data_IF_317684668874
#
_entry.id   IF_317684668874
#
_cell.length_a   1.000
_cell.length_b   1.000
_cell.length_c   1.000
_cell.angle_alpha   90.00
_cell.angle_beta   90.00
_cell.angle_gamma   90.00
#
_symmetry.space_group_name_H-M   'P 1'
#
loop_
_entity.id
_entity.type
_entity.pdbx_description
1 polymer ?
#
# COMPACT_ATOMS: atom_id res chain seq x y z
N UNK A 1 -25.21 -19.31 1.35
CA UNK A 1 -23.34 -18.98 0.83
C UNK A 1 -22.98 -19.78 0.18
N UNK A 2 -22.72 -19.15 -1.00
CA UNK A 2 -22.10 -19.37 -2.10
C UNK A 2 -20.86 -20.04 -1.75
N UNK A 3 -20.40 -21.58 -1.85
CA UNK A 3 -19.01 -22.27 -1.78
C UNK A 3 -17.87 -21.57 -2.63
N UNK A 4 -17.19 -20.39 -2.26
CA UNK A 4 -15.98 -20.53 -3.50
C UNK A 4 -15.66 -21.31 -4.10
N UNK A 5 -15.35 -21.10 -5.76
CA UNK A 5 -15.03 -21.98 -6.47
C UNK A 5 -13.69 -22.55 -6.16
N UNK A 6 -13.19 -23.85 -6.24
CA UNK A 6 -11.74 -24.31 -6.35
C UNK A 6 -11.08 -23.98 -7.60
N UNK A 7 -9.88 -23.43 -7.00
CA UNK A 7 -8.95 -22.50 -7.49
C UNK A 7 -8.71 -22.88 -8.87
N UNK A 8 -9.38 -24.14 -9.69
CA UNK A 8 -9.25 -23.95 -11.35
C UNK A 8 -10.55 -23.02 -11.94
N UNK A 9 -11.83 -23.34 -11.11
CA UNK A 9 -13.25 -22.51 -11.57
C UNK A 9 -12.60 -21.28 -11.30
N UNK A 10 -12.11 -20.26 -10.10
CA UNK A 10 -12.11 -19.68 -9.66
C UNK A 10 -11.06 -18.32 -11.22
N UNK A 11 -10.04 -19.13 -11.71
CA UNK A 11 -9.37 -18.59 -12.75
C UNK A 11 -10.14 -18.76 -13.82
N UNK A 12 -10.69 -19.93 -14.30
CA UNK A 12 -11.88 -19.44 -15.87
C UNK A 12 -12.73 -18.63 -15.49
N UNK A 13 -13.75 -18.60 -14.04
CA UNK A 13 -14.83 -17.40 -14.11
C UNK A 13 -13.57 -15.71 -14.33
N UNK A 14 -12.69 -15.84 -13.76
CA UNK A 14 -12.44 -14.55 -13.70
C UNK A 14 -11.54 -13.95 -14.76
N UNK A 15 -11.34 -15.47 -15.56
CA UNK A 15 -10.88 -15.03 -17.49
C UNK A 15 -12.24 -14.71 -18.05
N UNK A 16 -13.14 -15.18 -17.58
CA UNK A 16 -14.14 -15.09 -18.51
C UNK A 16 -15.04 -13.56 -18.26
N UNK A 17 -14.74 -13.02 -17.17
CA UNK A 17 -15.51 -11.70 -16.11
C UNK A 17 -14.53 -10.75 -17.43
N UNK A 18 -13.09 -10.84 -16.99
CA UNK A 18 -12.33 -10.02 -17.78
C UNK A 18 -12.50 -9.78 -19.49
N UNK A 19 -12.92 -11.47 -20.28
CA UNK A 19 -13.15 -11.62 -21.39
C UNK A 19 -14.50 -10.35 -21.43
N UNK A 20 -15.12 -10.80 -20.91
CA UNK A 20 -16.32 -10.25 -21.31
C UNK A 20 -16.77 -8.66 -20.84
N UNK A 21 -16.21 -8.12 -19.78
CA UNK A 21 -15.84 -6.56 -19.81
C UNK A 21 -14.93 -6.07 -20.71
N UNK A 22 -13.65 -6.49 -21.53
CA UNK A 22 -12.54 -6.14 -22.01
C UNK A 22 -12.64 -6.74 -23.28
N UNK A 23 -13.76 -7.44 -24.07
CA UNK A 23 -13.78 -7.72 -25.23
C UNK A 23 -13.50 -6.50 -26.40
N UNK A 24 -14.22 -5.47 -26.13
CA UNK A 24 -14.10 -4.33 -26.97
C UNK A 24 -12.97 -3.19 -26.55
N UNK A 25 -12.82 -3.35 -25.06
CA UNK A 25 -12.15 -2.44 -24.39
C UNK A 25 -10.58 -2.31 -23.55
N UNK A 26 -9.86 -1.92 -24.55
CA UNK A 26 -8.21 -1.90 -23.90
C UNK A 26 -7.93 -1.72 -22.37
N UNK A 27 -7.69 -2.63 -21.29
CA UNK A 27 -7.14 -1.96 -20.37
C UNK A 27 -5.95 -0.94 -19.68
N UNK A 28 -6.64 0.34 -19.78
CA UNK A 28 -5.21 1.19 -18.93
C UNK A 28 -5.01 1.11 -17.33
N UNK A 29 -3.76 0.51 -16.59
CA UNK A 29 -3.68 0.79 -15.33
C UNK A 29 -2.75 1.95 -15.32
N UNK A 30 -2.71 2.41 -14.12
CA UNK A 30 -2.05 4.31 -13.83
C UNK A 30 -1.97 3.59 -12.39
N UNK A 31 -0.36 4.49 -12.35
CA UNK A 31 0.06 3.71 -10.54
C UNK A 31 1.56 4.95 -10.61
N UNK A 32 2.15 5.02 -9.38
CA UNK A 32 2.52 6.02 -9.47
C UNK A 32 4.55 5.08 -9.84
N UNK A 33 3.69 3.38 -8.88
CA UNK A 33 5.10 2.63 -9.13
C UNK A 33 4.61 1.98 -10.33
N UNK A 34 5.38 1.43 -11.47
CA UNK A 34 5.50 0.28 -12.33
C UNK A 34 5.61 -1.16 -11.80
N UNK A 35 5.30 -2.15 -12.63
CA UNK A 35 5.43 -3.37 -12.82
C UNK A 35 6.87 -4.09 -12.79
N UNK A 36 7.78 -3.22 -13.51
CA UNK A 36 9.37 -3.34 -13.12
C UNK A 36 9.70 -2.01 -12.87
N UNK A 37 11.39 -1.67 -12.66
CA UNK A 37 12.30 -0.97 -12.84
C UNK A 37 13.65 -0.81 -13.57
N UNK A 38 14.40 -0.10 -14.48
CA UNK A 38 15.69 -0.08 -14.61
C UNK A 38 16.23 0.28 -14.11
N UNK A 39 17.51 -0.21 -13.48
CA UNK A 39 18.88 0.48 -12.81
C UNK A 39 20.21 0.47 -14.21
N UNK A 40 20.57 1.52 -14.01
CA UNK A 40 21.91 1.83 -14.77
C UNK A 40 23.09 0.81 -13.52
N UNK A 41 23.85 -0.32 -14.58
CA UNK A 41 24.87 -1.55 -13.62
C UNK A 41 25.70 -1.49 -14.58
N UNK A 42 26.91 -1.02 -14.33
CA UNK A 42 28.57 -1.10 -15.42
C UNK A 42 27.92 -0.62 -16.97
N UNK A 43 27.19 0.34 -16.86
CA UNK A 43 26.75 1.28 -17.97
C UNK A 43 25.52 0.20 -18.62
N UNK A 44 24.73 -0.59 -18.18
CA UNK A 44 23.68 -1.70 -18.60
C UNK A 44 22.61 -1.59 -17.84
N UNK A 45 21.64 -1.77 -18.98
CA UNK A 45 20.05 -1.87 -18.24
C UNK A 45 20.13 -3.04 -17.78
N UNK A 46 19.60 -2.63 -16.24
CA UNK A 46 19.05 -3.96 -15.53
C UNK A 46 17.60 -4.23 -15.20
N UNK A 47 16.67 -4.89 -15.58
CA UNK A 47 15.49 -5.15 -15.66
C UNK A 47 15.45 -5.86 -14.03
N UNK A 48 14.40 -4.83 -12.64
CA UNK A 48 14.57 -5.24 -11.76
C UNK A 48 12.82 -5.36 -11.39
N UNK A 49 12.01 -6.26 -11.10
CA UNK A 49 10.86 -6.63 -10.58
C UNK A 49 10.09 -5.29 -9.40
N UNK A 50 9.53 -4.91 -10.04
CA UNK A 50 8.98 -3.99 -9.01
C UNK A 50 8.12 -4.79 -7.76
N UNK A 51 8.40 -3.96 -6.42
CA UNK A 51 7.80 -4.56 -4.84
C UNK A 51 7.07 -3.98 -4.17
N UNK A 52 5.88 -4.30 -3.85
CA UNK A 52 4.98 -3.83 -3.27
C UNK A 52 3.51 -4.73 -3.21
N UNK A 53 2.32 -4.53 -2.50
CA UNK A 53 1.67 -5.63 -2.57
C UNK A 53 0.75 -5.26 -3.57
N UNK A 54 0.68 -3.50 -4.12
CA UNK A 54 -0.14 -2.98 -5.32
C UNK A 54 0.49 -3.71 -6.58
N UNK A 55 1.53 -3.68 -6.39
CA UNK A 55 2.50 -4.12 -7.98
C UNK A 55 2.00 -5.79 -8.13
N UNK A 56 2.32 -6.43 -6.69
CA UNK A 56 1.63 -7.76 -6.94
C UNK A 56 0.60 -8.38 -7.36
N UNK A 57 -0.41 -7.38 -6.64
CA UNK A 57 -2.25 -7.80 -6.98
C UNK A 57 -2.42 -7.53 -8.37
N UNK A 58 -2.22 -6.29 -8.94
CA UNK A 58 -2.14 -5.72 -10.14
C UNK A 58 -1.89 -6.53 -10.92
N UNK A 59 -0.08 -6.97 -11.36
CA UNK A 59 0.40 -7.61 -12.21
C UNK A 59 0.01 -9.26 -12.55
N UNK A 60 -1.03 -9.73 -11.40
CA UNK A 60 -1.94 -10.91 -11.58
C UNK A 60 -2.82 -10.86 -12.93
N UNK A 61 -3.38 -9.43 -13.16
CA UNK A 61 -4.91 -9.27 -14.36
C UNK A 61 -3.57 -9.49 -15.54
N UNK A 62 -2.34 -8.69 -15.90
CA UNK A 62 -1.85 -9.14 -16.86
C UNK A 62 -1.74 -10.61 -17.48
N UNK A 63 -2.25 -11.62 -16.68
CA UNK A 63 -2.60 -13.28 -16.98
C UNK A 63 -3.65 -12.84 -17.89
N UNK A 64 -4.86 -12.39 -17.97
CA UNK A 64 -6.11 -12.63 -18.47
C UNK A 64 -6.47 -12.09 -19.67
N UNK A 65 -6.05 -10.75 -19.97
CA UNK A 65 -6.05 -9.52 -20.56
C UNK A 65 -4.73 -8.32 -20.58
N UNK A 66 -4.57 -8.15 -21.94
CA UNK A 66 -3.71 -7.00 -22.78
C UNK A 66 -3.62 -5.85 -21.59
N UNK A 67 -2.99 -5.57 -21.20
CA UNK A 67 -3.20 -4.02 -20.13
C UNK A 67 -1.28 -3.24 -20.93
N UNK A 68 -2.09 -2.26 -20.62
CA UNK A 68 -0.78 -1.06 -20.71
C UNK A 68 -0.90 -0.30 -19.22
N UNK A 69 0.26 -0.44 -18.52
CA UNK A 69 0.52 0.41 -17.31
C UNK A 69 0.98 1.28 -17.63
N UNK A 70 0.64 2.34 -17.00
CA UNK A 70 1.11 3.99 -17.25
C UNK A 70 2.33 4.11 -15.45
N UNK A 71 3.14 4.13 -15.57
CA UNK A 71 4.23 4.61 -14.47
C UNK A 71 5.59 5.47 -14.15
N UNK A 72 5.58 5.93 -12.90
CA UNK A 72 6.36 7.29 -13.00
C UNK A 72 8.09 6.50 -13.63
N UNK A 73 8.78 7.08 -14.26
CA UNK A 73 9.99 7.46 -14.07
C UNK A 73 11.29 7.25 -13.51
N UNK A 74 11.18 6.07 -11.99
CA UNK A 74 12.01 6.98 -10.81
C UNK A 74 13.27 6.79 -10.39
N UNK A 75 14.26 6.24 -11.76
CA UNK A 75 15.33 6.02 -11.86
C UNK A 75 16.09 7.01 -12.79
N UNK A 76 17.23 6.60 -13.18
CA UNK A 76 17.77 6.88 -14.42
C UNK A 76 17.61 5.80 -15.19
N UNK A 77 17.89 5.16 -14.95
CA UNK A 77 17.52 3.41 -15.81
C UNK A 77 16.31 3.92 -16.44
N UNK A 78 15.17 4.31 -15.52
CA UNK A 78 13.65 4.38 -16.35
C UNK A 78 13.51 5.43 -17.69
N UNK A 79 14.11 6.76 -16.82
CA UNK A 79 14.62 7.81 -17.72
C UNK A 79 15.22 7.54 -18.83
N UNK A 80 16.12 6.73 -19.17
CA UNK A 80 17.02 6.51 -20.38
C UNK A 80 16.25 4.87 -21.42
N UNK A 81 14.90 4.19 -20.99
CA UNK A 81 14.40 3.45 -21.56
C UNK A 81 13.03 4.21 -22.05
N UNK A 82 12.49 4.84 -21.32
CA UNK A 82 11.88 6.37 -21.51
C UNK A 82 11.92 7.15 -22.82
N UNK A 83 12.95 7.38 -23.00
CA UNK A 83 13.79 8.21 -24.03
C UNK A 83 14.11 7.49 -25.46
N UNK A 84 14.20 6.21 -25.00
CA UNK A 84 14.69 5.09 -26.50
C UNK A 84 13.21 4.71 -26.72
N UNK A 85 12.59 4.58 -26.61
CA UNK A 85 11.30 3.62 -26.58
C UNK A 85 10.02 4.64 -27.20
N UNK A 86 10.16 5.99 -26.97
CA UNK A 86 8.68 7.08 -27.15
C UNK A 86 7.80 6.42 -27.05
N UNK A 87 7.47 6.13 -26.17
CA UNK A 87 5.83 6.25 -25.66
C UNK A 87 5.98 4.19 -24.45
N UNK A 88 4.91 3.52 -25.42
CA UNK A 88 4.71 2.36 -24.94
C UNK A 88 5.05 1.75 -25.05
N UNK A 89 5.97 0.26 -24.93
CA UNK A 89 7.07 -0.97 -25.07
C UNK A 89 6.60 -1.80 -23.87
N UNK A 90 6.71 -3.00 -24.45
CA UNK A 90 6.48 -4.27 -24.39
C UNK A 90 7.49 -5.10 -23.29
N UNK A 91 7.30 -5.32 -22.22
CA UNK A 91 7.78 -6.06 -21.05
C UNK A 91 7.58 -7.32 -20.73
N UNK A 92 8.07 -8.22 -20.93
CA UNK A 92 8.19 -9.89 -21.04
C UNK A 92 8.39 -9.56 -19.04
N UNK A 93 7.75 -10.35 -18.75
CA UNK A 93 7.99 -10.96 -17.05
C UNK A 93 7.55 -12.94 -17.13
N UNK A 94 8.09 -13.15 -15.78
CA UNK A 94 7.97 -14.56 -15.84
C UNK A 94 6.33 -14.93 -15.70
N UNK A 95 5.94 -15.59 -17.05
CA UNK A 95 4.43 -16.11 -17.46
C UNK A 95 3.69 -14.67 -17.56
N UNK A 96 3.92 -13.49 -17.70
CA UNK A 96 3.09 -12.23 -18.16
C UNK A 96 4.14 -11.74 -18.90
N UNK A 97 2.87 -10.86 -19.82
CA UNK A 97 3.48 -10.05 -20.97
C UNK A 97 2.54 -8.48 -20.98
N UNK A 98 3.02 -7.49 -20.67
CA UNK A 98 2.53 -6.39 -20.67
C UNK A 98 3.07 -5.37 -21.46
N UNK A 99 2.20 -4.00 -21.80
CA UNK A 99 2.82 -2.98 -22.01
C UNK A 99 3.21 -1.77 -21.11
N UNK A 100 4.12 -1.25 -21.13
CA UNK A 100 4.76 0.13 -19.87
C UNK A 100 4.93 1.01 -20.84
N UNK A 101 4.81 2.29 -20.07
CA UNK A 101 5.12 3.42 -20.45
C UNK A 101 5.09 4.43 -19.48
N UNK A 102 6.25 4.70 -19.68
CA UNK A 102 6.62 5.76 -18.52
C UNK A 102 6.62 7.09 -18.65
N UNK A 103 5.98 8.10 -17.36
CA UNK A 103 5.83 9.30 -17.34
C UNK A 103 7.66 10.07 -17.04
N UNK A 104 7.72 10.38 -17.53
CA UNK A 104 8.84 11.20 -17.28
C UNK A 104 8.85 12.80 -16.49
N UNK A 105 8.80 12.65 -15.45
CA UNK A 105 8.75 14.17 -14.94
C UNK A 105 10.30 14.96 -14.40
N UNK A 106 10.69 16.10 -14.56
CA UNK A 106 11.46 17.23 -14.26
C UNK A 106 12.42 16.28 -12.71
N UNK A 107 13.61 16.55 -12.05
CA UNK A 107 13.28 16.09 -10.85
C UNK A 107 13.11 16.71 -9.48
N UNK A 108 12.82 18.09 -9.77
CA UNK A 108 12.58 19.13 -9.15
C UNK A 108 11.14 19.16 -9.08
N UNK A 109 10.45 18.68 -10.08
CA UNK A 109 8.53 18.83 -9.94
C UNK A 109 8.34 17.30 -9.59
N UNK A 110 9.27 16.62 -9.71
CA UNK A 110 9.20 14.98 -9.12
C UNK A 110 9.17 14.90 -7.12
N UNK A 111 10.16 15.74 -7.01
CA UNK A 111 10.81 15.88 -5.56
C UNK A 111 9.53 16.77 -4.93
N UNK A 112 8.88 17.85 -5.79
CA UNK A 112 7.68 18.84 -5.42
C UNK A 112 6.55 17.56 -4.76
N UNK A 113 6.48 16.80 -5.93
CA UNK A 113 5.50 15.72 -5.89
C UNK A 113 5.44 14.92 -5.29
N UNK A 114 6.27 14.02 -4.82
CA UNK A 114 6.96 12.96 -4.08
C UNK A 114 6.84 13.37 -2.60
N UNK A 115 8.31 13.73 -2.46
CA UNK A 115 8.98 13.88 -1.15
C UNK A 115 8.31 15.36 -0.67
N UNK A 116 7.66 16.39 -0.90
CA UNK A 116 6.88 17.46 -0.46
C UNK A 116 5.39 16.95 -0.10
N UNK A 117 4.86 17.09 -1.02
CA UNK A 117 3.23 16.69 -0.87
C UNK A 117 2.89 15.43 -0.63
N UNK A 118 2.87 14.28 -1.48
CA UNK A 118 2.24 12.88 -1.60
C UNK A 118 2.57 12.21 0.20
N UNK A 119 4.26 12.17 0.50
CA UNK A 119 3.73 11.52 1.94
C UNK A 119 4.28 12.03 2.89
N UNK A 120 5.03 13.40 3.02
CA UNK A 120 4.67 14.17 4.27
C UNK A 120 3.41 15.11 4.46
N UNK A 121 2.53 15.05 3.38
CA UNK A 121 1.09 15.82 3.93
C UNK A 121 0.18 15.10 3.42
N UNK A 122 -0.21 14.27 2.30
CA UNK A 122 -1.28 13.14 1.88
C UNK A 122 -1.35 12.25 2.95
N UNK A 123 0.12 11.11 2.88
CA UNK A 123 -0.11 10.33 3.10
C UNK A 123 -0.33 9.98 4.78
N UNK A 124 0.63 11.80 5.69
CA UNK A 124 0.41 11.41 6.77
C UNK A 124 -1.20 11.98 7.53
N UNK A 125 -1.85 12.86 6.72
CA UNK A 125 -2.90 13.19 6.67
C UNK A 125 -4.06 11.70 6.89
N UNK A 126 -4.09 11.07 5.51
CA UNK A 126 -4.55 9.89 5.61
C UNK A 126 -4.25 8.89 6.88
N UNK A 127 -3.23 9.03 7.75
CA UNK A 127 -2.90 8.15 8.67
C UNK A 127 -2.86 8.60 10.06
N UNK A 128 -3.52 9.56 9.80
CA UNK A 128 -3.67 10.39 11.13
C UNK A 128 -2.36 10.87 12.38
N UNK A 129 -1.52 10.89 11.03
CA UNK A 129 0.00 11.05 11.47
C UNK A 129 0.83 12.30 12.08
N UNK A 130 -0.49 13.47 11.47
CA UNK A 130 -0.10 15.18 11.91
C UNK A 130 -0.06 15.35 13.32
N UNK A 131 1.10 15.94 13.78
CA UNK A 131 1.52 16.35 15.27
C UNK A 131 0.96 17.98 14.90
N UNK A 132 -0.60 18.02 15.00
CA UNK A 132 -1.65 19.68 14.94
C UNK A 132 -0.86 20.77 15.35
N UNK A 133 -0.69 20.67 16.88
CA UNK A 133 0.01 21.48 17.42
C UNK A 133 1.07 22.02 16.92
N UNK A 134 1.74 21.46 15.70
CA UNK A 134 3.34 21.60 15.87
C UNK A 134 3.58 21.72 14.29
N UNK A 135 3.06 20.64 13.45
CA UNK A 135 3.35 20.22 12.31
C UNK A 135 2.01 19.81 11.75
N UNK A 136 2.13 19.80 10.37
CA UNK A 136 2.71 20.72 9.35
C UNK A 136 2.71 21.87 9.48
N UNK A 137 3.46 23.03 8.89
CA UNK A 137 3.13 24.04 8.38
C UNK A 137 2.75 24.16 7.07
N UNK A 138 1.40 24.06 6.82
CA UNK A 138 1.16 24.68 5.19
C UNK A 138 1.43 26.24 4.28
N UNK A 139 2.76 26.21 4.23
CA UNK A 139 3.36 27.68 3.48
C UNK A 139 3.13 27.85 2.21
N UNK A 140 3.65 28.78 1.53
CA UNK A 140 3.95 29.22 -0.31
C UNK A 140 4.76 27.34 -0.66
N UNK A 141 5.71 26.92 0.23
CA UNK A 141 6.15 25.94 -0.75
C UNK A 141 5.29 24.84 -0.88
N UNK A 142 4.46 24.76 0.79
CA UNK A 142 3.37 23.54 0.37
C UNK A 142 2.32 23.64 -1.14
N UNK A 143 1.75 24.99 -1.58
CA UNK A 143 1.11 25.35 -2.47
C UNK A 143 1.59 25.51 -3.76
N UNK A 144 3.27 25.49 -3.61
CA UNK A 144 3.89 25.90 -4.76
C UNK A 144 4.08 23.74 -5.11
N UNK A 145 4.43 22.97 -4.09
CA UNK A 145 4.62 21.95 -3.77
C UNK A 145 3.24 21.27 -4.52
N UNK A 146 1.97 21.59 -4.33
CA UNK A 146 0.47 21.77 -4.83
C UNK A 146 0.69 21.46 -6.46
N UNK A 147 0.71 23.13 -6.65
CA UNK A 147 0.40 23.25 -8.31
C UNK A 147 1.60 22.54 -9.26
N UNK A 148 2.95 23.43 -8.87
CA UNK A 148 4.22 22.91 -9.68
C UNK A 148 5.09 21.40 -8.78
N UNK A 149 4.17 20.65 -8.69
CA UNK A 149 4.71 19.69 -8.21
C UNK A 149 3.40 18.42 -8.59
N UNK A 150 2.01 18.17 -7.59
CA UNK A 150 1.37 16.92 -7.20
C UNK A 150 0.05 17.38 -8.87
N UNK A 151 -0.05 18.55 -9.29
CA UNK A 151 -0.88 18.99 -9.98
C UNK A 151 -0.41 18.58 -11.21
N UNK A 152 0.97 19.05 -11.75
CA UNK A 152 1.29 19.03 -12.95
C UNK A 152 2.35 17.28 -13.30
N UNK A 153 2.16 16.91 -11.77
CA UNK A 153 2.81 15.18 -12.65
C UNK A 153 1.70 14.51 -12.51
N UNK A 154 0.41 14.61 -11.87
CA UNK A 154 -0.97 13.96 -12.34
C UNK A 154 -1.44 14.16 -13.40
N UNK A 155 -1.29 15.69 -14.31
CA UNK A 155 -1.34 16.24 -15.32
C UNK A 155 -0.98 15.20 -16.47
N UNK A 156 0.71 15.04 -16.53
CA UNK A 156 1.32 14.58 -17.00
C UNK A 156 1.36 12.88 -17.47
N UNK A 157 0.33 12.50 -15.81
CA UNK A 157 -0.31 10.81 -16.44
C UNK A 157 -1.55 10.83 -17.12
N UNK A 158 -1.98 12.23 -16.71
CA UNK A 158 -3.46 11.98 -17.58
C UNK A 158 -3.24 12.01 -18.82
N UNK A 159 -2.44 13.00 -19.71
CA UNK A 159 -1.78 13.39 -20.70
C UNK A 159 -0.90 11.62 -21.27
N UNK A 160 -0.33 11.17 -20.52
CA UNK A 160 -0.39 10.00 -21.04
C UNK A 160 -0.84 8.68 -21.66
N UNK A 161 -2.24 8.41 -20.31
CA UNK A 161 -3.24 8.10 -20.41
C UNK A 161 -4.08 8.07 -21.53
N UNK A 162 -4.50 9.96 -21.95
CA UNK A 162 -5.30 10.24 -23.02
C UNK A 162 -4.50 9.98 -24.35
N UNK A 163 -3.16 10.35 -24.51
CA UNK A 163 -2.35 9.57 -25.94
C UNK A 163 -2.61 8.33 -25.63
N UNK A 164 -2.60 7.13 -24.83
CA UNK A 164 -3.07 5.62 -25.29
C UNK A 164 -4.65 5.70 -25.38
N UNK A 165 -5.61 6.00 -25.40
CA UNK A 165 -6.84 6.14 -25.30
C UNK A 165 -6.98 6.61 -26.16
N UNK A 166 -6.84 7.71 -26.97
CA UNK A 166 -6.32 8.58 -28.32
C UNK A 166 -6.48 7.09 -29.65
N UNK A 167 -5.57 6.30 -29.56
CA UNK A 167 -5.57 5.08 -30.40
C UNK A 167 -6.55 3.63 -30.83
N UNK A 168 -7.55 4.18 -29.78
CA UNK A 168 -8.59 3.36 -29.57
C UNK A 168 -9.64 3.98 -30.65
N UNK A 169 -11.21 2.88 -31.12
CA UNK A 169 -12.23 3.45 -31.23
C UNK A 169 -13.13 3.71 -30.46
N UNK A 170 -13.04 2.88 -29.41
CA UNK A 170 -13.90 2.43 -28.57
C UNK A 170 -13.10 2.85 -26.98
N UNK A 171 -13.73 4.13 -26.07
CA UNK A 171 -12.45 4.22 -24.84
C UNK A 171 -12.42 3.46 -24.03
N UNK A 172 -10.79 3.46 -23.68
CA UNK A 172 -11.00 1.92 -22.83
C UNK A 172 -11.21 2.15 -21.36
N UNK A 173 -10.84 1.05 -20.33
CA UNK A 173 -11.32 1.29 -19.19
C UNK A 173 -9.76 1.39 -18.83
N UNK A 174 -10.06 2.15 -17.94
CA UNK A 174 -8.94 3.13 -16.86
C UNK A 174 -8.81 2.87 -15.57
N UNK A 175 -8.05 2.27 -15.20
CA UNK A 175 -7.92 2.19 -13.42
C UNK A 175 -6.91 2.64 -13.00
N UNK A 176 -6.67 3.87 -11.97
CA UNK A 176 -5.95 4.99 -11.34
C UNK A 176 -6.19 4.58 -9.83
N UNK A 177 -4.64 4.52 -9.44
CA UNK A 177 -4.25 3.65 -7.89
C UNK A 177 -3.22 4.85 -7.38
N UNK A 178 -4.40 5.10 -6.21
CA UNK A 178 -4.05 5.39 -4.47
C UNK A 178 -3.38 6.99 -4.88
N UNK A 179 -3.33 7.77 -3.55
CA UNK A 179 -3.55 8.76 -3.63
C UNK A 179 -2.22 9.77 -4.10
N UNK A 180 -1.25 9.40 -4.65
CA UNK A 180 -0.55 10.11 -5.28
C UNK A 180 -1.00 10.78 -6.70
N UNK A 181 -2.36 10.42 -7.12
CA UNK A 181 -2.67 10.06 -8.32
C UNK A 181 -4.05 10.73 -8.29
N UNK A 182 -4.81 11.30 -7.37
CA UNK A 182 -6.45 11.82 -7.54
C UNK A 182 -6.66 13.03 -8.13
N UNK A 183 -5.60 13.46 -8.94
CA UNK A 183 -6.53 14.40 -9.61
C UNK A 183 -6.00 14.21 -11.18
N UNK A 184 -6.05 12.18 -11.75
CA UNK A 184 -5.70 12.13 -12.73
C UNK A 184 -7.06 11.91 -13.22
N UNK A 185 -8.00 11.19 -12.49
CA UNK A 185 -9.30 11.06 -13.14
C UNK A 185 -10.10 12.14 -13.67
N UNK A 186 -10.21 13.44 -12.87
CA UNK A 186 -10.56 14.48 -13.21
C UNK A 186 -10.55 14.92 -14.39
N UNK A 187 -8.69 14.90 -14.61
CA UNK A 187 -8.58 15.51 -16.20
C UNK A 187 -8.83 14.37 -17.46
N UNK A 188 -8.56 13.34 -17.10
CA UNK A 188 -8.88 12.28 -18.27
C UNK A 188 -10.91 12.40 -18.87
N UNK A 189 -11.47 12.71 -17.35
CA UNK A 189 -12.90 13.07 -17.87
C UNK A 189 -13.06 13.92 -18.98
N UNK A 190 -12.40 15.83 -18.32
CA UNK A 190 -12.86 16.23 -19.07
C UNK A 190 -12.52 15.97 -20.90
N UNK A 191 -11.52 15.26 -20.92
CA UNK A 191 -11.31 15.12 -22.02
C UNK A 191 -11.80 13.97 -23.34
N UNK A 192 -12.29 12.96 -22.39
CA UNK A 192 -12.23 11.71 -22.55
C UNK A 192 -13.90 11.30 -21.77
N UNK A 193 -14.73 12.00 -22.42
CA UNK A 193 -16.23 11.71 -21.59
C UNK A 193 -16.29 10.70 -21.21
N UNK A 194 -16.61 9.56 -22.59
CA UNK A 194 -16.56 8.45 -23.00
C UNK A 194 -16.00 7.10 -22.30
N UNK A 195 -14.85 7.73 -21.86
CA UNK A 195 -13.83 6.30 -20.67
C UNK A 195 -14.72 6.03 -19.70
N UNK A 196 -13.97 4.75 -19.41
CA UNK A 196 -14.64 3.57 -17.95
C UNK A 196 -13.88 4.17 -16.59
N UNK A 197 -13.66 4.94 -15.83
CA UNK A 197 -12.54 5.60 -14.81
C UNK A 197 -13.18 4.39 -13.80
N UNK A 198 -12.07 4.08 -13.18
CA UNK A 198 -11.88 3.60 -11.49
C UNK A 198 -10.67 4.13 -11.07
N UNK A 199 -11.25 4.63 -9.97
CA UNK A 199 -9.71 4.58 -8.75
C UNK A 199 -9.68 4.02 -7.53
N UNK A 200 -9.08 3.40 -7.25
CA UNK A 200 -8.60 2.43 -6.37
C UNK A 200 -7.82 3.25 -5.22
N UNK A 201 -8.31 3.25 -4.16
CA UNK A 201 -7.29 4.05 -2.86
C UNK A 201 -6.87 2.30 -1.65
N UNK A 202 -5.87 2.61 -1.62
CA UNK A 202 -5.13 1.81 -0.94
C UNK A 202 -4.93 2.20 0.28
N UNK A 203 -5.00 3.08 -0.04
CA UNK A 203 -4.36 3.57 2.32
C UNK A 203 -6.01 4.22 2.81
N UNK A 204 -6.10 3.99 4.20
CA UNK A 204 -7.05 4.44 5.05
C UNK A 204 -7.99 6.33 4.21
N UNK A 205 -9.16 6.24 4.27
CA UNK A 205 -9.56 7.36 3.94
C UNK A 205 -10.11 7.69 5.23
N UNK A 206 -9.46 8.89 6.03
CA UNK A 206 -9.41 9.44 7.22
C UNK A 206 -11.02 10.20 7.50
N UNK A 207 -11.17 10.50 8.73
CA UNK A 207 -13.22 11.03 9.26
C UNK A 207 -12.98 12.08 8.47
N UNK A 208 -13.62 13.04 8.05
CA UNK A 208 -14.42 14.21 6.96
C UNK A 208 -13.92 15.19 7.84
N UNK A 209 -13.76 14.82 9.81
CA UNK A 209 -13.58 16.10 10.29
C UNK A 209 -12.00 16.40 10.28
N UNK A 210 -11.27 15.37 9.84
CA UNK A 210 -9.79 15.29 9.74
C UNK A 210 -9.45 15.66 8.72
N UNK A 211 -9.94 16.18 7.54
CA UNK A 211 -9.96 16.81 6.55
C UNK A 211 -10.10 18.47 6.73
N UNK A 212 -10.99 18.97 7.65
CA UNK A 212 -10.66 20.40 7.89
C UNK A 212 -8.74 20.37 8.18
N UNK A 213 -8.37 19.95 8.50
CA UNK A 213 -6.98 20.59 8.56
C UNK A 213 -6.30 20.77 7.19
N UNK A 214 -6.60 20.06 6.22
CA UNK A 214 -6.40 20.38 5.17
C UNK A 214 -6.95 21.66 3.88
N UNK A 215 -5.95 22.48 2.87
CA UNK A 215 -6.41 23.59 2.87
C UNK A 215 -7.72 23.71 1.87
N UNK A 216 -9.26 24.24 2.01
CA UNK A 216 -10.05 24.28 1.46
C UNK A 216 -9.81 24.00 -0.09
N UNK A 217 -9.09 25.04 -1.10
CA UNK A 217 -8.80 24.59 -2.10
C UNK A 217 -8.51 23.24 -2.54
N UNK A 218 -7.50 21.93 -2.02
CA UNK A 218 -7.20 21.47 -2.54
C UNK A 218 -8.04 20.04 -1.70
N UNK A 219 -8.28 20.22 -0.92
CA UNK A 219 -9.24 18.89 -0.35
C UNK A 219 -10.92 19.25 -1.32
N UNK A 220 -10.67 20.39 -1.79
CA UNK A 220 -12.48 19.98 -2.58
C UNK A 220 -11.95 19.79 -3.90
N UNK A 221 -10.59 19.95 -4.64
CA UNK A 221 -10.28 19.63 -5.79
C UNK A 221 -10.14 18.10 -5.98
N UNK A 222 -9.40 17.67 -4.86
CA UNK A 222 -9.17 16.03 -4.91
C UNK A 222 -10.19 15.26 -4.68
N UNK A 223 -11.60 16.06 -4.14
CA UNK A 223 -13.03 14.99 -4.21
C UNK A 223 -13.78 15.35 -5.18
N UNK A 224 -13.17 16.84 -6.00
CA UNK A 224 -14.51 16.51 -7.26
C UNK A 224 -13.85 15.87 -8.43
N UNK A 225 -12.02 15.56 -8.14
CA UNK A 225 -11.61 14.62 -9.55
C UNK A 225 -12.18 13.38 -8.79
N UNK A 226 -11.97 13.07 -7.43
CA UNK A 226 -12.44 11.54 -7.34
C UNK A 226 -13.61 11.55 -7.58
N UNK A 227 -14.74 12.04 -7.61
CA UNK A 227 -16.70 12.57 -8.39
C UNK A 227 -16.29 12.50 -9.43
N UNK A 228 -15.25 12.18 -10.38
CA UNK A 228 -15.22 12.72 -11.69
C UNK A 228 -15.14 11.63 -12.58
N UNK A 229 -14.82 10.18 -11.35
CA UNK A 229 -14.83 8.74 -11.98
C UNK A 229 -16.12 8.26 -11.70
N UNK A 230 -15.96 6.96 -12.80
CA UNK A 230 -17.57 5.78 -12.26
C UNK A 230 -17.19 5.15 -11.39
N UNK A 231 -16.31 4.68 -10.68
CA UNK A 231 -16.23 3.77 -9.55
C UNK A 231 -14.87 4.17 -8.50
N UNK A 232 -15.04 4.98 -7.28
CA UNK A 232 -13.90 4.77 -6.37
C UNK A 232 -14.15 3.54 -5.46
N UNK A 233 -12.76 3.09 -5.46
CA UNK A 233 -12.81 1.84 -4.55
C UNK A 233 -12.13 2.30 -3.44
N UNK A 234 -11.93 1.71 -1.94
CA UNK A 234 -11.79 1.68 -1.14
C UNK A 234 -11.41 0.27 -0.44
N UNK A 235 -10.82 0.14 0.36
CA UNK A 235 -9.99 -1.02 0.92
C UNK A 235 -11.45 -1.64 2.16
N UNK A 236 -12.10 -0.72 3.18
CA UNK A 236 -13.26 -1.13 3.74
C UNK A 236 -14.31 -0.48 4.02
N UNK A 237 -15.67 -1.01 4.35
CA UNK A 237 -16.50 -0.36 4.62
C UNK A 237 -16.26 1.09 5.72
N UNK A 238 -15.87 1.37 6.54
CA UNK A 238 -15.13 2.12 7.17
C UNK A 238 -15.00 3.30 6.09
N UNK A 239 -13.91 3.32 5.57
CA UNK A 239 -13.62 4.25 4.64
C UNK A 239 -14.66 4.55 3.51
N UNK A 240 -15.62 3.59 2.88
CA UNK A 240 -16.59 4.35 2.33
C UNK A 240 -17.65 4.74 2.84
N UNK A 241 -18.11 4.82 4.46
CA UNK A 241 -18.37 5.46 4.50
C UNK A 241 -17.95 7.27 4.74
N UNK A 242 -16.71 7.00 5.67
CA UNK A 242 -15.70 8.23 5.81
C UNK A 242 -15.98 8.95 4.42
N UNK A 243 -15.15 8.60 2.89
CA UNK A 243 -15.44 9.25 1.75
C UNK A 243 -16.52 9.61 1.35
N UNK A 244 -18.42 9.19 1.33
CA UNK A 244 -19.26 9.89 1.13
C UNK A 244 -19.57 10.62 2.06
N UNK A 245 -19.14 10.42 3.46
CA UNK A 245 -19.72 12.20 4.41
C UNK A 245 -18.69 12.95 4.11
N UNK A 246 -17.14 12.63 3.60
CA UNK A 246 -16.27 13.93 3.29
C UNK A 246 -17.04 14.75 2.05
N UNK A 247 -17.34 13.96 0.92
CA UNK A 247 -18.11 14.46 -0.39
C UNK A 247 -19.13 15.20 0.13
N UNK A 248 -20.51 14.62 1.02
CA UNK A 248 -20.90 15.32 1.92
C UNK A 248 -21.12 16.95 2.23
N UNK A 249 -20.11 16.62 3.02
CA UNK A 249 -19.45 17.75 3.68
C UNK A 249 -18.95 18.88 2.87
N UNK A 250 -17.89 19.06 1.97
CA UNK A 250 -16.79 19.89 0.99
C UNK A 250 -17.35 19.88 -0.21
N UNK A 251 -18.30 19.44 -0.87
CA UNK A 251 -18.92 19.34 -2.13
C UNK A 251 -20.57 20.13 -2.11
N UNK A 252 -20.64 21.06 -2.15
CA UNK A 252 -21.67 21.66 -1.82
C UNK A 252 -22.83 21.71 -3.05
N UNK A 253 -22.24 21.09 -3.97
CA UNK A 253 -22.94 20.74 -5.36
C UNK A 253 -23.41 19.24 -5.39
N UNK A 254 -22.92 18.53 -4.19
CA UNK A 254 -22.87 16.90 -4.80
C UNK A 254 -24.33 16.57 -3.80
N UNK A 255 -25.02 15.47 -4.05
CA UNK A 255 -25.58 14.72 -3.66
C UNK A 255 -25.19 13.41 -3.37
N UNK A 256 -25.55 13.02 -1.83
CA UNK A 256 -24.79 11.77 -1.55
C UNK A 256 -25.97 11.08 -1.35
N UNK A 257 -26.05 9.80 -1.93
CA UNK A 257 -26.67 8.85 -1.52
C UNK A 257 -26.03 7.25 -0.41
N UNK A 258 -26.29 7.60 0.80
CA UNK A 258 -25.54 6.56 1.38
C UNK A 258 -25.91 4.94 1.68
N UNK A 259 -27.74 4.98 1.11
CA UNK A 259 -27.92 3.68 1.13
C UNK A 259 -27.73 2.79 -0.20
N UNK A 260 -27.42 3.48 -1.08
CA UNK A 260 -26.82 3.05 -2.49
C UNK A 260 -25.33 3.19 -2.48
N UNK A 261 -25.04 3.58 -1.53
CA UNK A 261 -23.06 4.02 -1.60
C UNK A 261 -22.60 5.15 -3.44
N UNK A 262 -23.73 6.18 -3.66
CA UNK A 262 -23.27 6.72 -4.86
C UNK A 262 -23.68 8.29 -4.45
N UNK A 263 -22.82 9.28 -5.04
CA UNK A 263 -22.58 10.29 -4.81
C UNK A 263 -22.62 10.92 -6.70
N UNK A 264 -23.43 12.00 -6.49
CA UNK A 264 -24.16 12.68 -7.87
C UNK A 264 -23.52 13.92 -7.50
N UNK A 265 -22.49 14.51 -8.84
CA UNK A 265 -21.73 15.72 -8.47
C UNK A 265 -22.28 16.49 -10.16
N UNK A 266 -22.57 17.34 -10.39
CA UNK A 266 -22.75 18.15 -11.73
C UNK A 266 -23.37 17.34 -13.07
N UNK A 267 -24.42 16.78 -12.51
CA UNK A 267 -25.01 15.55 -13.23
C UNK A 267 -23.98 13.97 -14.04
N UNK A 268 -22.83 14.01 -12.67
CA UNK A 268 -22.08 12.87 -13.19
C UNK A 268 -22.77 11.85 -11.74
N UNK A 269 -22.28 10.39 -11.98
CA UNK A 269 -22.62 9.64 -11.21
C UNK A 269 -21.66 8.82 -10.63
N UNK A 270 -20.59 8.84 -9.56
CA UNK A 270 -20.10 8.52 -8.79
C UNK A 270 -20.16 7.16 -8.19
N UNK A 271 -20.30 5.82 -8.05
CA UNK A 271 -20.25 4.92 -7.62
C UNK A 271 -19.03 4.71 -6.61
N UNK A 272 -19.07 4.03 -4.86
CA UNK A 272 -18.36 4.27 -3.71
C UNK A 272 -18.77 3.00 -3.52
N UNK A 273 -17.42 2.15 -3.42
CA UNK A 273 -17.48 0.59 -3.31
C UNK A 273 -16.66 -0.18 -2.34
N UNK A 274 -17.10 -1.11 -1.16
CA UNK A 274 -15.32 -1.57 -0.74
C UNK A 274 -14.83 -2.90 -1.54
N UNK A 275 -13.80 -3.03 -1.87
CA UNK A 275 -12.90 -3.93 -2.30
C UNK A 275 -11.80 -4.48 -1.84
N UNK A 276 -11.76 -4.95 -1.02
CA UNK A 276 -10.92 -5.43 0.71
C UNK A 276 -9.54 -6.20 -0.80
N UNK A 277 -8.11 -5.79 -0.50
CA UNK A 277 -7.28 -6.35 -1.56
C UNK A 277 -6.74 -7.52 -0.70
N UNK A 278 -6.85 -8.78 -1.18
CA UNK A 278 -6.43 -9.94 -0.72
C UNK A 278 -4.91 -10.80 -1.31
N UNK A 279 -4.70 -11.85 -0.84
CA UNK A 279 -3.31 -12.15 -1.16
C UNK A 279 -3.38 -13.77 -2.26
N UNK A 280 -2.80 -13.98 -3.20
CA UNK A 280 -3.27 -15.58 -4.09
C UNK A 280 -2.54 -16.71 -3.07
N UNK A 281 -3.46 -17.18 -2.50
CA UNK A 281 -3.23 -18.21 -1.25
C UNK A 281 -2.92 -19.41 -1.80
N UNK A 282 -2.78 -19.50 -2.97
CA UNK A 282 -1.63 -21.06 -3.88
C UNK A 282 -0.44 -20.57 -3.78
N UNK A 283 -0.27 -19.31 -4.71
CA UNK A 283 1.43 -18.89 -4.81
C UNK A 283 1.84 -18.67 -3.58
N UNK A 284 1.03 -18.31 -2.78
CA UNK A 284 1.93 -17.80 -1.43
C UNK A 284 2.19 -19.64 -0.41
N UNK A 285 1.42 -20.36 -0.20
CA UNK A 285 1.54 -21.94 -0.39
C UNK A 285 2.68 -22.54 -0.87
N UNK A 286 2.42 -22.38 -2.20
CA UNK A 286 4.01 -22.75 -2.89
C UNK A 286 5.06 -21.85 -2.32
N UNK A 287 5.15 -20.54 -2.84
CA UNK A 287 6.16 -20.31 -2.10
C UNK A 287 6.60 -20.32 -0.57
N UNK A 288 5.85 -20.49 0.41
CA UNK A 288 5.69 -21.14 1.28
C UNK A 288 6.90 -22.27 1.74
N UNK A 289 6.10 -23.24 0.49
CA UNK A 289 7.28 -24.84 0.92
C UNK A 289 8.03 -24.77 -0.09
N UNK A 290 8.87 -23.60 -0.44
CA UNK A 290 10.06 -23.58 -1.42
C UNK A 290 11.31 -24.17 -0.60
N UNK A 291 11.92 -24.57 -1.04
CA UNK A 291 13.60 -24.69 -0.53
C UNK A 291 13.88 -23.48 0.46
N UNK A 292 13.89 -22.64 -0.66
CA UNK A 292 14.67 -21.24 -0.35
C UNK A 292 13.71 -20.87 1.39
N UNK A 293 12.88 -21.17 1.62
CA UNK A 293 12.14 -20.80 2.55
C UNK A 293 12.79 -21.71 3.87
N UNK A 294 12.73 -22.87 3.10
CA UNK A 294 12.76 -23.76 4.27
C UNK A 294 14.74 -23.55 4.69
N UNK A 295 15.46 -23.10 3.99
CA UNK A 295 16.90 -22.68 3.89
C UNK A 295 17.04 -21.37 4.79
N UNK A 296 15.89 -20.19 4.83
CA UNK A 296 15.71 -19.30 6.00
C UNK A 296 15.19 -20.06 6.96
N UNK A 297 14.65 -20.88 6.98
CA UNK A 297 13.60 -21.56 8.19
C UNK A 297 14.83 -21.68 8.89
N UNK A 298 16.10 -23.04 8.66
CA UNK A 298 16.97 -23.68 9.00
C UNK A 298 18.00 -21.86 9.99
N UNK A 299 18.04 -21.29 9.28
CA UNK A 299 19.18 -19.71 9.58
C UNK A 299 18.57 -19.32 10.59
N UNK A 300 17.21 -19.16 10.56
CA UNK A 300 16.32 -18.42 11.89
C UNK A 300 16.69 -19.24 12.81
N UNK A 301 16.24 -20.57 12.91
CA UNK A 301 16.52 -21.44 14.27
C UNK A 301 17.10 -20.89 15.52
N UNK A 302 18.64 -20.65 15.03
CA UNK A 302 19.35 -20.38 16.57
C UNK A 302 19.05 -19.09 16.87
N UNK A 303 18.24 -18.33 16.05
CA UNK A 303 17.41 -16.96 17.02
C UNK A 303 16.11 -16.64 17.61
N UNK A 304 15.68 -18.07 17.45
CA UNK A 304 14.12 -18.34 18.18
C UNK A 304 14.10 -18.54 19.17
N UNK A 305 13.67 -18.25 20.44
CA UNK A 305 12.53 -18.74 21.71
C UNK A 305 12.23 -19.74 21.66
N UNK A 306 11.98 -19.70 23.06
CA UNK A 306 11.09 -21.24 23.82
C UNK A 306 9.75 -20.57 22.70
N UNK A 307 9.25 -19.57 23.09
CA UNK A 307 8.06 -18.70 22.43
C UNK A 307 9.05 -17.59 21.38
N UNK A 308 8.17 -17.44 20.12
CA UNK A 308 8.59 -16.42 19.33
C UNK A 308 7.59 -15.55 18.66
N UNK A 309 7.49 -14.23 19.18
CA UNK A 309 7.13 -13.19 18.45
C UNK A 309 7.37 -12.55 16.88
N UNK A 310 6.61 -12.24 16.11
CA UNK A 310 6.78 -11.85 14.99
C UNK A 310 6.23 -10.74 14.43
N UNK A 311 6.82 -9.82 14.32
CA UNK A 311 6.36 -8.55 13.20
C UNK A 311 7.35 -8.80 11.55
N UNK A 312 6.63 -7.97 10.97
CA UNK A 312 7.08 -8.08 9.83
C UNK A 312 6.28 -6.69 8.85
N UNK A 313 6.70 -5.50 8.82
CA UNK A 313 6.64 -4.27 8.43
C UNK A 313 7.59 -3.48 7.57
N UNK A 314 7.23 -2.43 6.85
CA UNK A 314 7.95 -0.80 6.43
C UNK A 314 8.51 -0.16 7.71
N UNK A 315 9.27 -0.10 7.74
CA UNK A 315 10.03 0.68 8.82
C UNK A 315 9.13 2.30 8.85
N UNK A 316 7.88 2.43 8.90
CA UNK A 316 7.19 3.31 8.84
C UNK A 316 6.00 3.70 10.37
N UNK A 317 6.07 5.13 10.32
CA UNK A 317 5.72 5.04 11.81
C UNK A 317 3.63 4.71 11.71
N UNK A 318 3.10 4.16 10.80
CA UNK A 318 1.82 3.73 10.67
C UNK A 318 1.68 2.37 11.00
N UNK A 319 3.21 1.90 10.94
CA UNK A 319 3.19 0.55 11.34
C UNK A 319 3.53 0.22 13.03
N UNK A 320 3.20 1.44 13.51
CA UNK A 320 2.94 1.71 15.11
C UNK A 320 4.35 0.80 15.95
N UNK A 321 5.46 0.48 15.15
CA UNK A 321 6.65 -0.49 16.02
C UNK A 321 7.52 -0.06 17.44
N UNK A 322 7.27 1.19 17.49
CA UNK A 322 8.00 1.83 18.94
C UNK A 322 7.04 1.44 19.96
N UNK A 323 5.72 1.11 20.04
CA UNK A 323 5.30 1.02 20.84
C UNK A 323 5.04 -0.57 20.98
N UNK A 324 4.76 -1.13 19.92
CA UNK A 324 4.87 -2.68 19.75
C UNK A 324 6.20 -3.20 21.05
N UNK A 325 7.35 -2.82 20.68
CA UNK A 325 8.58 -2.67 21.63
C UNK A 325 8.30 -2.60 22.56
N UNK A 326 7.82 -1.12 23.63
CA UNK A 326 7.68 -0.45 24.29
C UNK A 326 6.58 -1.37 25.12
N UNK A 327 5.36 -2.57 24.37
CA UNK A 327 4.63 -3.56 25.12
C UNK A 327 5.53 -4.81 25.46
N UNK A 328 6.54 -4.96 24.32
CA UNK A 328 7.54 -6.56 24.60
C UNK A 328 8.23 -5.89 26.11
N UNK A 329 8.73 -4.65 25.98
CA UNK A 329 9.48 -4.07 27.19
C UNK A 329 8.35 -4.48 28.58
N UNK A 330 7.28 -3.67 28.55
CA UNK A 330 6.39 -3.90 29.17
C UNK A 330 6.03 -5.53 30.18
N UNK A 331 6.04 -6.53 28.55
CA UNK A 331 5.62 -7.61 29.37
C UNK A 331 7.23 -8.31 29.90
N UNK A 332 8.16 -8.23 29.87
CA UNK A 332 9.27 -9.11 30.11
C UNK A 332 9.64 -8.05 31.49
N UNK A 333 9.51 -6.93 31.60
CA UNK A 333 9.24 -6.31 32.75
C UNK A 333 8.19 -6.88 34.31
N UNK A 334 7.29 -7.47 33.94
CA UNK A 334 6.31 -7.52 34.17
C UNK A 334 5.58 -9.04 34.99
N UNK A 335 6.48 -9.64 33.78
CA UNK A 335 6.58 -11.52 33.82
C UNK A 335 8.11 -11.69 33.86
N UNK A 336 9.07 -11.75 34.51
CA UNK A 336 10.34 -12.20 34.91
C UNK A 336 11.00 -13.85 33.90
N UNK A 337 9.94 -13.99 34.59
CA UNK A 337 9.70 -15.86 34.17
C UNK A 337 9.69 -16.21 32.34
N UNK A 338 9.59 -15.17 31.92
CA UNK A 338 9.75 -15.20 29.98
C UNK A 338 10.99 -14.45 29.70
N UNK A 339 11.94 -14.04 30.64
CA UNK A 339 13.53 -13.93 30.28
C UNK A 339 13.75 -15.18 30.01
N UNK A 340 15.01 -15.21 28.97
CA UNK A 340 15.76 -16.31 28.11
C UNK A 340 14.99 -17.19 27.72
N UNK A 341 13.35 -16.79 27.35
CA UNK A 341 12.21 -17.84 27.08
C UNK A 341 11.56 -17.42 25.62
N UNK A 342 11.56 -15.95 25.83
CA UNK A 342 10.38 -15.29 24.56
C UNK A 342 11.76 -14.11 24.22
N UNK A 343 11.51 -14.66 22.18
CA UNK A 343 12.26 -13.36 21.72
C UNK A 343 11.18 -12.98 20.82
N UNK A 344 11.40 -11.83 20.20
CA UNK A 344 10.87 -10.85 19.33
C UNK A 344 11.92 -11.09 18.27
N UNK A 345 11.78 -11.85 16.98
CA UNK A 345 12.31 -11.42 15.73
C UNK A 345 11.24 -10.23 14.98
N UNK A 346 11.80 -8.98 14.26
CA UNK A 346 11.89 -7.67 14.19
C UNK A 346 12.28 -7.77 12.40
N UNK A 347 11.69 -8.59 11.22
CA UNK A 347 11.50 -8.67 10.02
C UNK A 347 11.37 -6.84 9.14
N UNK A 348 11.95 -6.01 9.30
CA UNK A 348 11.91 -4.65 8.42
C UNK A 348 12.13 -4.20 7.65
N UNK A 349 11.39 -3.91 6.37
CA UNK A 349 11.74 -3.31 5.27
C UNK A 349 11.99 -1.76 5.73
N UNK A 350 13.27 -1.38 5.06
CA UNK A 350 13.85 0.56 4.82
C UNK A 350 12.75 0.89 3.93
N UNK A 351 12.34 1.85 4.22
CA UNK A 351 10.91 3.55 3.80
C UNK A 351 11.65 4.39 3.63
N UNK A 352 10.97 4.67 2.58
CA UNK A 352 11.32 6.51 2.11
C UNK A 352 12.34 6.91 2.90
N UNK A 353 13.49 6.40 2.60
CA UNK A 353 14.88 6.75 3.45
C UNK A 353 15.28 8.45 3.54
N UNK A 354 14.79 8.68 2.04
CA UNK A 354 14.83 10.18 2.06
C UNK A 354 13.94 11.49 2.77
N UNK A 355 13.29 10.74 3.70
CA UNK A 355 11.98 11.70 4.18
C UNK A 355 12.51 12.07 5.55
N UNK A 356 12.88 12.95 6.37
CA UNK A 356 12.84 13.25 7.51
C UNK A 356 12.44 12.28 9.08
N UNK A 357 10.87 12.27 8.46
CA UNK A 357 10.39 12.03 9.28
C UNK A 357 10.75 10.10 9.66
N UNK A 358 10.71 9.95 8.38
CA UNK A 358 11.28 8.08 8.57
C UNK A 358 12.29 7.72 8.42
N UNK A 359 13.50 8.75 8.55
CA UNK A 359 15.00 8.74 9.10
C UNK A 359 14.77 8.98 10.79
N UNK A 360 14.30 9.93 11.12
CA UNK A 360 14.28 9.97 12.82
C UNK A 360 12.99 8.22 13.40
N UNK A 361 12.36 8.13 12.71
CA UNK A 361 11.26 7.45 13.35
C UNK A 361 12.09 5.73 13.29
N UNK A 362 12.71 5.42 12.12
CA UNK A 362 14.25 4.09 11.91
C UNK A 362 14.94 4.47 13.28
N UNK A 363 15.50 5.41 13.33
CA UNK A 363 16.19 5.50 14.86
C UNK A 363 15.99 5.45 15.92
N UNK A 364 14.47 6.10 16.12
CA UNK A 364 13.39 5.87 17.62
C UNK A 364 13.35 4.02 17.40
N UNK A 365 13.40 3.71 16.64
CA UNK A 365 12.98 1.80 16.58
C UNK A 365 14.42 1.30 17.22
N UNK A 366 15.24 1.42 16.48
CA UNK A 366 17.20 1.01 16.86
C UNK A 366 17.32 1.09 17.95
N UNK A 367 16.89 3.00 18.33
CA UNK A 367 17.18 2.98 20.20
C UNK A 367 16.46 2.29 20.90
N UNK A 368 15.35 1.84 20.78
CA UNK A 368 14.19 1.24 21.67
C UNK A 368 14.88 -0.24 21.57
N UNK A 369 15.42 -0.60 20.37
CA UNK A 369 15.75 -2.34 20.82
C UNK A 369 17.17 -2.31 21.09
N UNK A 370 17.97 -1.62 21.19
CA UNK A 370 19.38 -1.61 21.62
C UNK A 370 19.19 -1.26 23.34
N UNK A 371 18.19 -0.44 24.01
CA UNK A 371 17.96 0.07 25.29
C UNK A 371 17.11 -1.37 25.80
N UNK A 372 16.15 -2.06 25.44
CA UNK A 372 15.55 -3.55 25.28
C UNK A 372 16.77 -4.57 25.81
N UNK A 373 17.22 -4.98 24.30
CA UNK A 373 19.05 -5.44 24.78
C UNK A 373 19.63 -5.26 25.47
N UNK A 374 19.86 -4.00 25.61
CA UNK A 374 21.21 -3.78 27.14
C UNK A 374 20.11 -3.81 28.43
N UNK A 375 19.07 -3.91 28.54
CA UNK A 375 18.29 -3.90 29.88
C UNK A 375 17.85 -5.50 30.26
N UNK A 376 17.60 -6.13 29.48
CA UNK A 376 17.44 -7.82 29.80
C UNK A 376 18.32 -8.67 28.62
N UNK A 377 19.17 -8.51 28.03
CA UNK A 377 20.02 -9.56 27.23
C UNK A 377 21.08 -9.90 27.85
N UNK A 378 22.06 -11.21 27.84
CA UNK A 378 23.09 -11.41 28.12
C UNK A 378 23.80 -12.43 27.29
N UNK A 379 25.25 -12.98 27.31
CA UNK A 379 25.96 -13.35 26.44
C UNK A 379 25.46 -14.45 25.69
N UNK A 380 23.84 -15.66 26.11
CA UNK A 380 23.72 -16.15 25.78
C UNK A 380 22.48 -15.94 25.25
N UNK A 381 21.55 -14.82 25.29
CA UNK A 381 20.28 -14.68 25.16
C UNK A 381 20.16 -12.88 24.93
N UNK A 382 19.21 -12.70 23.56
CA UNK A 382 19.12 -11.30 23.02
C UNK A 382 17.81 -11.36 23.02
N UNK A 383 16.81 -10.70 23.83
CA UNK A 383 15.66 -10.48 23.59
C UNK A 383 14.82 -9.81 22.18
N UNK A 384 15.45 -9.19 21.30
CA UNK A 384 14.92 -8.82 20.05
C UNK A 384 16.07 -9.08 19.17
N UNK A 385 15.79 -9.32 17.93
CA UNK A 385 16.69 -9.87 16.66
C UNK A 385 16.40 -9.04 15.56
N UNK A 386 16.44 -7.88 14.74
CA UNK A 386 16.58 -7.28 13.51
C UNK A 386 16.83 -7.75 12.73
N UNK A 387 16.18 -7.71 11.45
CA UNK A 387 16.24 -8.35 10.22
C UNK A 387 16.24 -6.36 9.38
N UNK A 388 17.22 -5.82 8.98
CA UNK A 388 16.70 -4.68 8.34
C UNK A 388 16.80 -4.68 7.09
N UNK A 389 16.36 -5.12 6.11
CA UNK A 389 16.64 -5.69 4.80
C UNK A 389 15.35 -5.66 4.26
N UNK A 390 14.76 -5.70 2.36
CA UNK A 390 13.74 -6.05 1.65
C UNK A 390 13.99 -7.54 1.07
N UNK A 391 13.37 -8.68 1.73
CA UNK A 391 13.87 -10.14 2.27
C UNK A 391 12.39 -10.51 2.31
N UNK A 392 11.27 -10.88 1.19
CA UNK A 392 10.38 -11.45 1.58
C UNK A 392 10.41 -12.75 1.99
N UNK A 393 11.36 -13.37 1.16
CA UNK A 393 11.39 -15.15 1.46
C UNK A 393 11.57 -15.62 3.02
N UNK A 394 12.42 -14.43 3.73
CA UNK A 394 13.30 -14.26 4.92
C UNK A 394 12.01 -14.04 6.27
N UNK A 395 11.00 -13.12 5.76
CA UNK A 395 9.90 -13.10 6.25
C UNK A 395 8.79 -13.38 6.15
N UNK A 396 8.38 -14.17 5.09
CA UNK A 396 7.73 -16.13 5.25
C UNK A 396 8.25 -16.75 6.29
N UNK A 397 9.24 -17.03 6.24
CA UNK A 397 10.46 -18.24 7.19
C UNK A 397 10.00 -17.93 8.42
N UNK A 398 9.92 -16.06 8.73
CA UNK A 398 9.59 -16.27 10.14
C UNK A 398 8.58 -16.44 10.41
N UNK A 399 7.25 -15.41 9.56
CA UNK A 399 6.14 -16.05 9.99
C UNK A 399 5.73 -17.73 10.35
N UNK A 400 6.36 -18.48 9.24
CA UNK A 400 6.11 -19.79 9.60
C UNK A 400 6.66 -20.08 10.81
N UNK A 401 6.85 -19.82 11.14
CA UNK A 401 8.03 -20.05 12.69
C UNK A 401 7.61 -19.33 14.12
N UNK A 402 6.53 -18.61 13.80
CA UNK A 402 6.16 -17.79 15.02
C UNK A 402 5.00 -18.57 15.83
N UNK A 403 5.47 -18.19 17.21
CA UNK A 403 4.62 -18.54 17.94
C UNK A 403 3.06 -17.10 18.27
N UNK A 404 3.52 -16.28 17.97
CA UNK A 404 2.46 -14.65 17.98
C UNK A 404 2.79 -14.23 16.48
N UNK A 405 2.58 -13.78 15.75
CA UNK A 405 2.18 -12.66 15.05
C UNK A 405 1.82 -11.40 15.30
N UNK A 406 2.66 -10.23 15.27
CA UNK A 406 2.51 -8.86 16.05
C UNK A 406 1.87 -7.85 15.19
N UNK A 407 0.75 -7.97 14.68
CA UNK A 407 0.60 -6.70 13.41
C UNK A 407 -0.74 -5.40 13.99
N UNK A 408 0.13 -4.41 14.90
CA UNK A 408 -0.67 -3.65 15.65
C UNK A 408 -0.20 -1.93 15.09
N UNK A 409 -0.21 -1.76 13.64
CA UNK A 409 -0.26 -0.57 13.05
C UNK A 409 -1.34 0.44 13.90
N UNK A 410 -1.12 1.64 13.84
CA UNK A 410 -1.67 3.09 14.03
C UNK A 410 -2.98 3.28 13.31
N UNK A 411 -3.07 2.89 12.43
CA UNK A 411 -3.94 2.93 11.02
C UNK A 411 -3.43 2.04 9.37
N UNK A 412 -3.77 1.39 8.67
CA UNK A 412 -3.62 0.11 7.76
C UNK A 412 -4.70 0.72 6.63
N UNK A 413 -4.61 0.93 5.38
CA UNK A 413 -5.71 0.30 4.74
C UNK A 413 -6.01 -0.64 4.62
N UNK A 414 -5.10 -1.98 4.92
CA UNK A 414 -5.69 -3.73 4.40
C UNK A 414 -4.65 -4.14 5.73
N UNK A 415 -3.35 -3.98 5.62
CA UNK A 415 -2.27 -4.74 6.11
C UNK A 415 -2.28 -6.35 5.76
N UNK A 416 -1.03 -6.36 4.81
CA UNK A 416 -1.69 -8.13 4.34
C UNK A 416 -0.99 -9.03 4.68
N UNK A 417 0.04 -8.47 5.96
CA UNK A 417 0.74 -9.24 6.45
C UNK A 417 -0.24 -10.02 7.85
N UNK A 418 -0.90 -9.01 8.20
CA UNK A 418 -2.55 -10.21 8.99
C UNK A 418 -3.15 -11.42 7.93
N UNK A 419 -3.19 -11.39 6.62
CA UNK A 419 -3.56 -11.98 5.54
C UNK A 419 -2.61 -13.22 5.86
N UNK A 420 -1.31 -13.08 5.48
CA UNK A 420 -0.74 -13.90 4.97
C UNK A 420 -0.08 -14.86 6.05
N UNK A 421 -0.13 -14.05 7.29
CA UNK A 421 0.65 -15.02 8.41
C UNK A 421 0.07 -16.71 8.71
N UNK A 422 -1.37 -16.21 9.05
CA UNK A 422 -2.25 -17.52 8.86
C UNK A 422 -2.41 -17.81 7.81
N UNK A 423 -2.31 -17.58 6.82
CA UNK A 423 -1.89 -18.57 5.97
C UNK A 423 -0.20 -19.95 5.60
N UNK A 424 0.41 -18.99 6.10
CA UNK A 424 1.62 -19.16 5.65
C UNK A 424 2.26 -20.39 7.29
N UNK A 425 1.60 -20.19 8.22
CA UNK A 425 2.11 -20.36 9.37
C UNK A 425 1.86 -22.07 9.19
N UNK A 426 3.10 -22.75 10.14
CA UNK A 426 3.16 -24.33 10.48
C UNK A 426 3.22 -24.27 11.98
N UNK A 427 2.62 -23.44 12.12
CA UNK A 427 1.99 -23.95 14.16
C UNK A 427 0.85 -23.45 14.21
N UNK A 428 0.20 -23.62 15.25
CA UNK A 428 -1.15 -23.08 15.70
C UNK A 428 -0.57 -21.49 16.41
N UNK A 429 -0.36 -20.68 15.37
CA UNK A 429 0.04 -19.25 16.18
C UNK A 429 -0.99 -18.21 15.94
N UNK A 430 -0.89 -17.26 17.30
CA UNK A 430 -1.91 -16.17 17.54
C UNK A 430 -1.54 -14.91 16.51
N UNK A 431 -2.68 -14.70 15.67
CA UNK A 431 -2.06 -13.05 15.22
C UNK A 431 -2.79 -12.04 16.46
N UNK A 432 -1.75 -10.82 16.44
CA UNK A 432 -2.64 -9.89 17.65
C UNK A 432 -2.76 -9.06 16.63
N UNK A 433 -3.92 -8.42 16.39
CA UNK A 433 -4.18 -7.69 15.17
C UNK A 433 -4.92 -6.07 15.97
N UNK A 434 -4.36 -4.98 15.51
CA UNK A 434 -4.70 -3.56 15.22
C UNK A 434 -6.15 -3.46 14.98
N UNK A 435 -7.11 -2.93 15.82
CA UNK A 435 -8.60 -2.91 15.21
C UNK A 435 -8.67 -1.41 14.43
N UNK A 436 -7.41 -0.88 14.17
CA UNK A 436 -7.77 0.14 13.28
C UNK A 436 -7.08 -0.47 11.46
N UNK A 437 -6.41 -1.55 11.80
CA UNK A 437 -6.02 -2.20 10.63
C UNK A 437 -7.55 -2.45 9.62
N UNK A 438 -7.23 -2.45 8.40
CA UNK A 438 -8.43 -2.74 7.47
C UNK A 438 -8.44 -4.15 7.51
N UNK A 439 -7.66 -5.34 7.47
CA UNK A 439 -7.86 -6.67 7.77
C UNK A 439 -8.72 -6.96 9.09
N UNK A 440 -8.46 -6.03 9.98
CA UNK A 440 -9.62 -6.47 11.38
C UNK A 440 -10.65 -6.75 10.58
N UNK A 441 -11.96 -5.82 9.42
CA UNK A 441 -13.11 -6.02 9.61
C UNK A 441 -13.38 -7.23 9.02
N UNK A 442 -12.12 -8.04 8.54
CA UNK A 442 -12.25 -9.61 8.22
C UNK A 442 -11.98 -10.45 9.07
N UNK A 443 -11.35 -10.01 10.47
CA UNK A 443 -10.59 -11.17 10.74
C UNK A 443 -10.70 -10.99 12.26
N UNK A 444 -11.44 -9.56 12.35
CA UNK A 444 -11.39 -9.41 14.11
C UNK A 444 -12.04 -10.70 15.12
N UNK A 445 -12.97 -11.61 14.58
CA UNK A 445 -13.71 -12.55 15.26
C UNK A 445 -12.73 -13.61 15.56
N UNK A 446 -11.51 -13.53 14.95
CA UNK A 446 -10.63 -14.82 14.46
C UNK A 446 -9.04 -14.50 15.43
N UNK A 447 -8.84 -12.98 16.13
CA UNK A 447 -7.62 -12.52 16.60
C UNK A 447 -7.64 -12.14 17.79
N UNK A 448 -6.45 -11.88 18.18
CA UNK A 448 -6.55 -11.00 20.07
C UNK A 448 -6.59 -9.54 19.12
N UNK A 449 -7.55 -9.14 19.23
CA UNK A 449 -7.95 -7.07 19.06
C UNK A 449 -7.14 -6.86 19.92
N UNK A 450 -6.62 -5.51 19.52
CA UNK A 450 -5.70 -4.59 20.38
C UNK A 450 -6.16 -3.33 19.81
N UNK A 451 -5.88 -2.02 21.05
CA UNK A 451 -6.34 -1.01 20.25
C UNK A 451 -4.77 -0.11 20.35
N UNK A 452 -4.65 0.46 18.97
CA UNK A 452 -3.48 0.80 18.65
C UNK A 452 -2.76 1.06 19.59
N UNK A 453 -3.13 2.12 20.47
CA UNK A 453 -2.51 3.19 21.62
C UNK A 453 -2.66 2.53 22.85
N UNK A 454 -3.05 1.11 22.54
CA UNK A 454 -2.87 0.55 24.29
C UNK A 454 -1.63 -0.14 24.79
N UNK A 455 -0.74 0.05 25.14
CA UNK A 455 0.26 -0.97 25.59
C UNK A 455 -0.39 -1.93 26.51
N UNK A 456 -1.12 -1.84 27.77
CA UNK A 456 -1.30 -2.97 28.43
C UNK A 456 -1.99 -3.84 27.79
N UNK A 457 -3.08 -3.68 26.91
CA UNK A 457 -3.61 -4.35 25.81
C UNK A 457 -2.70 -5.22 25.43
N UNK A 458 -2.02 -4.85 24.93
CA UNK A 458 -0.92 -6.02 23.93
C UNK A 458 0.19 -6.53 24.86
N UNK A 459 0.21 -6.56 25.99
CA UNK A 459 0.84 -7.44 27.18
C UNK A 459 0.18 -8.38 27.61
#
# INVERSE_FOLDING_TARGET
MLQPPGNNQANSYLYELCQGLLSERRLILISNRGPVDYRVKDDRLQLNRGSGGVVTALSAISKYVELTWIASAMGEGDRRVASEQNGRFKVQLPGQELYLRFVVSPRNVYHKYYNLFCNPLLWFLQHYMWNSPYTPNLDHKVYDAWENGYVAVNRSFADAAIAEASKDKIPPFIMIHDYQLYMVGGFIRQQIPGAILQHFIHIPWPASSYWHLFPKLMRRAIMESLCAVDIVGLQTGRDVHHFLHSCDLFLEDSRVDYENNTIMLRGHKTRVASYPVSVDVAALQRHARSSRVREYEENLRPHLGKQTIVRVDRAEPSKNIVRGLKAFDTLLERYPDLLDRVKMLCFLVPSRSGIKQYQRYTQDIFDMVDMINTKYGNDRWQPIKVFFENNYTQAIAGMRLCDVLLVNPVIDGMNLVAKEGPIVSAKDSVLVLSESAGAHEQLGEHVVSVAPADIEGMV
#
